data_IF_826624773166
#
_entry.id   IF_826624773166
#
_cell.length_a   1.000
_cell.length_b   1.000
_cell.length_c   1.000
_cell.angle_alpha   90.00
_cell.angle_beta   90.00
_cell.angle_gamma   90.00
#
_symmetry.space_group_name_H-M   'P 1'
#
loop_
_entity.id
_entity.type
_entity.pdbx_description
1 polymer ?
#
# COMPACT_ATOMS: atom_id res chain seq x y z
N UNK A 1 -10.97 -15.88 -3.81
CA UNK A 1 -9.29 -16.26 -3.87
C UNK A 1 -8.87 -17.34 -2.59
N UNK A 2 -8.74 -16.80 -1.86
CA UNK A 2 -8.74 -17.46 -0.46
C UNK A 2 -9.46 -18.76 0.06
N UNK A 3 -11.06 -18.35 0.26
CA UNK A 3 -11.95 -19.67 0.13
C UNK A 3 -11.70 -20.62 -0.80
N UNK A 4 -11.01 -20.58 -2.32
CA UNK A 4 -11.03 -21.45 -3.19
C UNK A 4 -9.57 -21.96 -3.48
N UNK A 5 -8.81 -21.55 -2.49
CA UNK A 5 -7.30 -21.87 -2.45
C UNK A 5 -6.36 -21.19 -3.59
N UNK A 6 -6.50 -20.00 -4.25
CA UNK A 6 -6.02 -19.71 -5.15
C UNK A 6 -5.39 -18.59 -5.30
N UNK A 7 -5.26 -18.19 -3.36
CA UNK A 7 -4.18 -16.59 -2.98
C UNK A 7 -2.75 -17.27 -2.98
N UNK A 8 -1.91 -16.23 -3.96
CA UNK A 8 -0.76 -16.40 -3.35
C UNK A 8 -0.10 -16.54 -2.41
N UNK A 9 1.10 -16.66 -2.20
CA UNK A 9 2.29 -16.38 -1.37
C UNK A 9 2.51 -15.07 -0.72
N UNK A 10 1.59 -13.98 -1.67
CA UNK A 10 2.15 -12.57 -1.63
C UNK A 10 0.62 -11.66 -2.08
N UNK A 11 0.80 -11.05 -1.12
CA UNK A 11 -0.92 -10.18 -1.40
C UNK A 11 0.11 -8.75 -0.68
N UNK A 12 -0.68 -7.35 -2.06
CA UNK A 12 -0.75 -6.04 -2.07
C UNK A 12 -1.82 -5.57 -1.87
N UNK A 13 -1.64 -4.74 -0.94
CA UNK A 13 -3.13 -3.48 -0.26
C UNK A 13 -2.26 -2.62 -0.41
N UNK A 14 -3.28 -1.41 -1.36
CA UNK A 14 -2.96 0.05 -2.37
C UNK A 14 -3.90 0.51 -1.57
N UNK A 15 -4.55 0.43 -0.69
CA UNK A 15 -6.26 1.08 -0.01
C UNK A 15 -5.86 2.25 0.56
N UNK A 16 -6.82 3.10 0.57
CA UNK A 16 -6.81 4.43 1.48
C UNK A 16 -6.50 5.59 0.80
N UNK A 17 -6.17 5.53 -0.64
CA UNK A 17 -6.45 6.90 -1.52
C UNK A 17 -7.67 7.74 -1.61
N UNK A 18 -9.14 7.10 -1.69
CA UNK A 18 -10.45 7.27 -1.93
C UNK A 18 -11.09 7.30 -0.41
N UNK A 19 -10.85 6.72 0.39
CA UNK A 19 -11.35 6.78 1.85
C UNK A 19 -10.49 6.61 2.79
N UNK A 20 -10.67 7.29 4.34
CA UNK A 20 -10.17 6.80 5.41
C UNK A 20 -10.38 5.54 5.54
N UNK A 21 -9.30 4.54 6.10
CA UNK A 21 -9.50 3.42 6.51
C UNK A 21 -9.09 3.31 7.57
N UNK A 22 -9.83 2.85 8.67
CA UNK A 22 -9.32 2.41 10.26
C UNK A 22 -9.65 1.07 10.49
N UNK A 23 -8.75 0.90 11.66
CA UNK A 23 -8.51 0.46 11.97
C UNK A 23 -8.79 -1.10 12.21
N UNK A 24 -10.28 -0.52 12.04
CA UNK A 24 -11.23 -2.45 12.18
C UNK A 24 -11.14 -2.94 11.04
N UNK A 25 -11.33 -1.99 10.11
CA UNK A 25 -11.43 -2.56 8.41
C UNK A 25 -9.46 -3.36 8.26
N UNK A 26 -8.80 -2.94 8.96
CA UNK A 26 -7.07 -3.15 8.36
C UNK A 26 -7.20 -4.42 8.94
N UNK A 27 -7.82 -4.95 10.47
CA UNK A 27 -7.88 -5.93 11.23
C UNK A 27 -8.56 -7.16 10.25
N UNK A 28 -9.88 -7.03 9.76
CA UNK A 28 -11.34 -7.46 9.35
C UNK A 28 -10.11 -7.91 7.72
N UNK A 29 -9.28 -7.00 7.17
CA UNK A 29 -8.87 -7.29 5.99
C UNK A 29 -7.34 -8.57 6.41
N UNK A 30 -6.49 -8.03 7.83
CA UNK A 30 -5.88 -9.20 8.35
C UNK A 30 -5.87 -10.62 8.70
N UNK A 31 -7.27 -10.30 9.14
CA UNK A 31 -8.02 -12.01 9.72
C UNK A 31 -7.76 -13.18 8.60
N UNK A 32 -7.95 -12.56 7.71
CA UNK A 32 -8.20 -13.97 6.34
C UNK A 32 -6.46 -13.74 5.18
N UNK A 33 -5.36 -13.07 5.90
CA UNK A 33 -4.43 -13.08 5.47
C UNK A 33 -3.56 -13.47 6.57
N UNK A 34 -3.70 -14.00 7.74
CA UNK A 34 -2.74 -14.09 8.90
C UNK A 34 -1.91 -15.78 8.44
N UNK A 35 -2.21 -16.85 7.47
CA UNK A 35 -1.05 -17.74 6.41
C UNK A 35 -0.72 -17.27 4.88
N UNK A 36 -0.59 -15.99 4.92
CA UNK A 36 -0.28 -15.24 3.49
C UNK A 36 1.70 -15.44 4.08
N UNK A 37 2.51 -15.36 3.47
CA UNK A 37 3.83 -15.20 4.06
C UNK A 37 4.29 -13.98 3.79
N UNK A 38 3.74 -12.82 2.86
CA UNK A 38 4.17 -11.58 2.79
C UNK A 38 2.81 -11.06 2.37
N UNK A 39 2.35 -10.27 3.14
CA UNK A 39 1.41 -8.79 3.29
C UNK A 39 1.87 -7.72 2.58
N UNK A 40 1.78 -6.98 1.55
CA UNK A 40 2.64 -5.68 1.10
C UNK A 40 1.48 -4.90 1.60
N UNK A 41 1.92 -3.77 2.46
CA UNK A 41 1.00 -2.53 2.31
C UNK A 41 1.79 -1.20 1.84
N UNK A 42 0.85 -0.23 1.24
CA UNK A 42 1.33 0.94 0.29
C UNK A 42 0.77 2.06 0.68
N UNK A 43 1.79 3.00 1.68
CA UNK A 43 1.32 4.33 2.30
C UNK A 43 0.36 5.10 0.75
N UNK A 44 -0.23 6.31 1.01
CA UNK A 44 -0.87 6.76 -0.21
C UNK A 44 -0.44 8.27 0.00
N UNK A 45 -0.50 8.58 -1.20
CA UNK A 45 0.07 9.77 -1.80
C UNK A 45 -1.52 10.48 -2.20
N UNK A 46 -2.38 11.36 -1.66
CA UNK A 46 -3.22 12.64 -1.57
C UNK A 46 -3.44 13.72 -0.64
N UNK A 47 -2.52 14.53 -1.35
CA UNK A 47 -2.11 15.89 -0.41
C UNK A 47 -3.19 17.07 -0.45
N UNK A 48 -4.20 16.72 -0.90
CA UNK A 48 -5.58 17.39 -1.14
C UNK A 48 -6.44 16.95 0.29
N UNK A 49 -6.21 16.10 0.68
CA UNK A 49 -7.35 15.01 1.90
C UNK A 49 -6.43 15.13 3.10
N UNK A 50 -7.27 15.67 4.60
CA UNK A 50 -6.78 15.48 5.69
C UNK A 50 -6.54 13.86 5.69
N UNK A 51 -7.63 12.45 5.31
CA UNK A 51 -6.93 11.50 5.22
C UNK A 51 -5.92 10.72 5.03
N UNK A 52 -5.24 11.40 4.10
CA UNK A 52 -3.52 10.84 4.16
C UNK A 52 -2.66 10.80 4.99
N UNK A 53 -2.83 11.42 5.84
CA UNK A 53 -1.88 11.31 7.35
C UNK A 53 -2.90 10.48 8.21
N UNK A 54 -3.82 10.46 8.46
CA UNK A 54 -4.15 9.21 9.39
C UNK A 54 -4.00 7.93 8.52
N UNK A 55 -4.54 7.81 7.66
CA UNK A 55 -4.18 6.51 6.48
C UNK A 55 -2.84 5.94 6.68
N UNK A 56 -1.82 6.90 6.35
CA UNK A 56 -0.56 6.62 6.38
C UNK A 56 0.30 6.02 7.89
N UNK A 57 -0.46 7.18 9.18
CA UNK A 57 -0.31 6.32 10.21
C UNK A 57 -0.64 4.81 10.52
N UNK A 58 -1.90 4.59 10.44
CA UNK A 58 -1.96 3.52 10.92
C UNK A 58 -1.60 2.33 9.69
N UNK A 59 -1.02 2.46 8.45
CA UNK A 59 -0.19 1.99 7.37
C UNK A 59 1.03 1.46 8.30
N UNK A 60 1.46 2.46 8.14
CA UNK A 60 2.88 2.36 9.05
C UNK A 60 2.84 1.65 10.51
N UNK A 61 2.03 1.81 11.26
CA UNK A 61 1.54 0.98 12.31
C UNK A 61 1.64 -1.04 12.50
N UNK A 62 1.14 -1.04 11.29
CA UNK A 62 0.91 -2.87 11.08
C UNK A 62 1.83 -3.68 11.22
N UNK A 63 3.14 -3.27 11.00
CA UNK A 63 4.18 -4.06 10.70
C UNK A 63 4.70 -4.54 12.53
N UNK A 64 4.11 -3.95 13.49
CA UNK A 64 4.22 -4.13 14.67
C UNK A 64 3.46 -4.73 15.39
N UNK A 65 1.65 -4.56 14.56
CA UNK A 65 0.88 -5.56 15.10
C UNK A 65 0.84 -6.79 14.33
N UNK A 66 0.94 -7.43 13.00
CA UNK A 66 1.37 -8.23 12.16
C UNK A 66 2.79 -8.88 11.75
N UNK A 67 3.34 -9.97 11.73
CA UNK A 67 5.10 -9.86 11.76
C UNK A 67 4.96 -10.25 9.78
N UNK A 68 3.55 -11.10 9.08
CA UNK A 68 4.18 -10.78 7.88
C UNK A 68 3.45 -9.70 7.21
N UNK A 69 3.75 -8.48 7.63
CA UNK A 69 3.77 -6.93 6.80
C UNK A 69 4.46 -6.14 6.37
N UNK A 70 4.76 -5.71 5.51
CA UNK A 70 5.87 -4.79 5.21
C UNK A 70 5.03 -3.79 4.49
N UNK A 71 5.57 -2.61 4.62
CA UNK A 71 5.05 -1.55 3.73
C UNK A 71 6.34 -0.91 2.81
N UNK A 72 5.47 -0.67 1.58
CA UNK A 72 6.28 0.31 0.59
C UNK A 72 5.85 1.79 1.23
N UNK A 73 7.03 2.58 0.78
CA UNK A 73 6.02 3.92 1.77
C UNK A 73 6.25 4.95 0.15
N UNK A 74 5.12 4.60 -0.81
CA UNK A 74 4.96 5.40 -1.73
C UNK A 74 4.84 6.92 -1.44
N UNK A 75 4.01 7.38 0.08
CA UNK A 75 4.39 8.88 -0.05
C UNK A 75 5.63 9.23 0.05
N UNK A 76 6.70 8.89 0.48
CA UNK A 76 7.87 9.77 0.25
C UNK A 76 8.19 9.24 -1.32
N UNK A 77 8.09 8.61 -1.69
CA UNK A 77 8.86 8.44 -3.01
C UNK A 77 7.87 9.55 -4.08
N UNK A 78 6.52 9.49 -3.85
CA UNK A 78 5.77 10.24 -4.72
C UNK A 78 5.88 11.99 -4.32
N UNK A 79 5.99 11.96 -2.76
CA UNK A 79 6.92 13.30 -2.45
C UNK A 79 8.02 13.58 -2.54
N UNK A 80 8.84 13.34 -2.80
CA UNK A 80 10.80 13.07 -3.99
C UNK A 80 10.40 13.72 -5.06
N UNK A 81 9.47 12.65 -5.57
CA UNK A 81 9.25 12.42 -7.40
C UNK A 81 8.02 13.57 -7.72
N UNK A 82 7.49 14.78 -7.38
CA UNK A 82 6.37 15.14 -8.27
C UNK A 82 5.95 15.11 -9.51
N UNK A 83 7.02 14.81 -10.50
CA UNK A 83 6.99 14.81 -11.84
C UNK A 83 6.27 13.47 -12.07
N UNK A 84 6.09 11.93 -11.17
CA UNK A 84 5.64 11.24 -11.65
C UNK A 84 3.99 10.88 -11.44
N UNK A 85 3.35 12.02 -10.68
CA UNK A 85 2.24 12.45 -10.30
C UNK A 85 1.36 13.60 -11.43
N UNK A 86 0.24 13.67 -11.46
CA UNK A 86 -0.60 14.96 -12.29
C UNK A 86 -0.73 15.89 -11.43
N UNK A 87 -1.07 17.22 -11.62
CA UNK A 87 -1.22 18.21 -11.28
C UNK A 87 -2.07 18.27 -10.48
N UNK A 88 -2.95 17.13 -9.55
CA UNK A 88 -3.64 17.04 -8.59
C UNK A 88 -2.97 16.37 -7.26
N UNK A 89 -1.07 16.00 -7.81
CA UNK A 89 -0.84 15.06 -7.09
C UNK A 89 -1.23 13.56 -6.53
N UNK A 90 -2.19 12.85 -6.92
CA UNK A 90 -2.78 11.65 -6.89
C UNK A 90 -2.48 10.84 -8.02
N UNK A 91 -2.92 11.11 -9.05
CA UNK A 91 -3.02 10.41 -10.33
C UNK A 91 -1.49 10.26 -10.62
N UNK A 92 -1.27 9.21 -10.95
CA UNK A 92 0.33 8.56 -11.10
C UNK A 92 0.33 8.34 -13.29
N UNK A 93 1.08 9.44 -13.20
CA UNK A 93 1.58 9.47 -14.96
C UNK A 93 1.75 8.77 -15.05
N UNK A 94 2.15 7.68 -16.64
CA UNK A 94 2.65 6.53 -17.34
C UNK A 94 4.18 6.48 -16.87
N UNK A 95 4.56 7.52 -16.75
CA UNK A 95 6.33 7.04 -16.54
C UNK A 95 6.73 7.01 -14.65
N UNK A 96 5.63 7.22 -13.72
CA UNK A 96 5.10 6.94 -12.67
C UNK A 96 5.00 5.54 -12.45
N UNK A 97 3.62 5.17 -13.29
CA UNK A 97 3.21 3.89 -13.50
C UNK A 97 3.90 3.05 -13.50
N UNK A 98 5.29 2.89 -14.05
CA UNK A 98 6.03 2.10 -14.70
C UNK A 98 7.16 1.96 -12.91
N UNK A 99 7.22 2.97 -12.16
CA UNK A 99 8.04 3.22 -11.59
C UNK A 99 7.05 2.41 -10.03
N UNK A 100 6.17 2.82 -10.29
CA UNK A 100 5.52 2.33 -8.67
C UNK A 100 5.13 0.83 -8.94
N UNK A 101 5.09 0.20 -10.21
CA UNK A 101 5.32 -1.27 -10.04
C UNK A 101 6.60 -1.96 -10.28
N UNK A 102 7.85 -1.15 -10.42
CA UNK A 102 8.82 -2.09 -10.31
C UNK A 102 9.37 -2.03 -8.63
N UNK A 103 8.99 -0.59 -8.47
CA UNK A 103 9.06 -0.27 -6.81
C UNK A 103 8.18 -1.54 -5.67
N UNK A 104 6.76 -2.18 -6.09
CA UNK A 104 6.00 -2.94 -5.93
C UNK A 104 6.90 -4.49 -6.04
N UNK A 105 7.24 -5.25 -7.48
CA UNK A 105 7.78 -5.85 -7.82
C UNK A 105 9.13 -6.02 -6.95
N UNK A 106 9.45 -5.12 -6.82
CA UNK A 106 11.73 -5.10 -5.57
C UNK A 106 11.33 -5.43 -4.41
N UNK A 107 10.30 -4.47 -3.91
CA UNK A 107 9.66 -5.09 -2.58
C UNK A 107 9.37 -6.24 -2.26
N UNK A 108 8.68 -7.04 -3.18
CA UNK A 108 8.20 -8.91 -3.20
C UNK A 108 9.41 -9.69 -3.38
N UNK A 109 10.85 -8.86 -3.83
CA UNK A 109 11.83 -9.94 -4.24
C UNK A 109 11.88 -10.33 -5.89
N UNK A 110 11.06 -9.46 -6.39
CA UNK A 110 10.84 -10.15 -8.12
C UNK A 110 11.20 -8.87 -9.07
N UNK A 111 12.00 -9.43 -10.14
CA UNK A 111 12.84 -8.26 -11.11
C UNK A 111 11.78 -7.48 -12.04
#
# INVERSE_FOLDING_TARGET
>A
MKSVNRLGSVVIIHLGTNNTVDEKTLDEIMVPLHDVPLVLFVTVHVPSEVRQNTNNRRINELPARYENVKILDWFAVATAHPEYLYSDKTHIRPAGQKVYADLMMQAIGRP
#
